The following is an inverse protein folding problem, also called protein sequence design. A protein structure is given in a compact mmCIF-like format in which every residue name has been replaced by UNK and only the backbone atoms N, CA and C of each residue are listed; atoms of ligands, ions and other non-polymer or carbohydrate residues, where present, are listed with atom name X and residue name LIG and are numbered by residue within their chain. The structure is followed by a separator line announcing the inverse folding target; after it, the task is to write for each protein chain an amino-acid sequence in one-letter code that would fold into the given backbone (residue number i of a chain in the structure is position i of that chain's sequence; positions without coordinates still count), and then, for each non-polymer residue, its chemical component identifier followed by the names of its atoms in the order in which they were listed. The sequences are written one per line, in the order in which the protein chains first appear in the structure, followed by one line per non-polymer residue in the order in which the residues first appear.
data_IF_440310136226
#
_entry.id   IF_440310136226
#
_cell.length_a   1.000
_cell.length_b   1.000
_cell.length_c   1.000
_cell.angle_alpha   90.00
_cell.angle_beta   90.00
_cell.angle_gamma   90.00
#
_symmetry.space_group_name_H-M   'P 1'
#
loop_
_entity.id
_entity.type
_entity.pdbx_description
1 polymer ?
#
# COMPACT_ATOMS: atom_id res chain seq x y z
N UNK A 1 -61.37 -30.99 -45.95
CA UNK A 1 -62.88 -30.97 -45.51
C UNK A 1 -62.83 -30.74 -44.15
N UNK A 2 -63.82 -29.29 -43.52
CA UNK A 2 -64.83 -29.04 -42.44
C UNK A 2 -64.57 -28.66 -40.98
N UNK A 3 -64.39 -28.23 -40.52
CA UNK A 3 -65.59 -27.00 -39.90
C UNK A 3 -64.53 -26.22 -38.77
N UNK A 4 -64.51 -25.07 -38.79
CA UNK A 4 -64.86 -24.20 -38.26
C UNK A 4 -65.95 -24.71 -36.57
N UNK A 5 -65.05 -23.53 -35.80
CA UNK A 5 -65.80 -23.08 -34.29
C UNK A 5 -65.13 -22.07 -34.23
N UNK A 6 -66.06 -20.84 -34.41
CA UNK A 6 -66.23 -19.61 -33.63
C UNK A 6 -66.66 -19.76 -32.27
N UNK A 7 -65.89 -18.88 -31.26
CA UNK A 7 -66.25 -18.83 -29.90
C UNK A 7 -65.99 -17.54 -29.55
N UNK A 8 -66.71 -16.65 -29.72
CA UNK A 8 -66.55 -15.20 -28.98
C UNK A 8 -66.35 -15.50 -28.08
N UNK A 9 -65.90 -15.09 -26.26
CA UNK A 9 -66.30 -14.39 -25.27
C UNK A 9 -65.41 -13.10 -25.02
N UNK A 10 -65.94 -12.02 -25.19
CA UNK A 10 -65.65 -11.14 -24.16
C UNK A 10 -65.43 -11.09 -22.38
N UNK A 11 -64.42 -10.84 -21.97
CA UNK A 11 -64.49 -10.67 -20.40
C UNK A 11 -63.39 -9.83 -20.05
N UNK A 12 -63.20 -8.56 -20.14
CA UNK A 12 -63.00 -8.07 -18.52
C UNK A 12 -61.41 -7.62 -18.52
N UNK A 13 -60.64 -6.72 -18.84
CA UNK A 13 -59.46 -5.79 -18.15
C UNK A 13 -59.37 -6.21 -16.86
N UNK A 14 -58.05 -6.81 -16.41
CA UNK A 14 -57.07 -6.88 -15.54
C UNK A 14 -56.04 -5.74 -15.76
N UNK A 15 -56.06 -4.33 -15.07
CA UNK A 15 -54.96 -3.23 -15.28
C UNK A 15 -54.38 -4.12 -14.59
N UNK A 16 -53.03 -4.69 -15.29
CA UNK A 16 -51.86 -5.26 -13.91
C UNK A 16 -51.06 -3.80 -14.11
N UNK A 17 -51.37 -3.24 -13.05
CA UNK A 17 -49.89 -1.95 -12.68
C UNK A 17 -48.94 -2.94 -12.62
N UNK A 18 -48.17 -2.57 -13.70
CA UNK A 18 -46.39 -2.66 -13.82
C UNK A 18 -45.88 -1.89 -12.77
N UNK A 19 -45.60 -2.31 -11.48
CA UNK A 19 -44.90 -1.45 -10.67
C UNK A 19 -43.36 -2.25 -11.00
N UNK A 20 -43.02 -1.13 -11.96
CA UNK A 20 -41.40 -0.96 -12.25
C UNK A 20 -40.49 -0.59 -10.68
N UNK A 21 -40.44 -1.69 -10.49
CA UNK A 21 -39.07 -1.64 -9.63
C UNK A 21 -37.64 -1.18 -10.23
N UNK A 22 -37.78 0.01 -9.82
CA UNK A 22 -36.45 1.26 -10.54
C UNK A 22 -35.54 -0.29 -9.59
N UNK A 23 -34.50 -0.51 -10.21
CA UNK A 23 -33.52 -1.27 -9.16
C UNK A 23 -32.58 -0.14 -8.48
N UNK A 24 -32.51 0.40 -7.34
CA UNK A 24 -31.79 1.36 -6.67
C UNK A 24 -30.62 1.10 -7.66
N UNK A 25 -29.87 2.02 -8.50
CA UNK A 25 -28.34 2.11 -8.64
C UNK A 25 -27.99 2.53 -7.70
N UNK A 26 -27.27 1.16 -6.86
CA UNK A 26 -26.18 1.69 -5.98
C UNK A 26 -25.47 2.57 -6.48
N UNK A 27 -25.85 4.11 -5.86
CA UNK A 27 -24.93 4.91 -6.09
C UNK A 27 -24.19 4.43 -5.44
N UNK A 28 -22.79 4.05 -6.16
CA UNK A 28 -21.35 4.09 -5.27
C UNK A 28 -21.13 5.44 -5.31
N UNK A 29 -21.21 5.76 -4.00
CA UNK A 29 -20.41 6.74 -3.51
C UNK A 29 -18.99 6.42 -3.67
N UNK A 30 -18.53 7.46 -4.33
CA UNK A 30 -17.12 7.54 -4.22
C UNK A 30 -17.26 7.89 -2.41
N UNK A 31 -16.76 7.54 -2.14
CA UNK A 31 -16.25 7.93 -0.48
C UNK A 31 -14.54 8.66 -1.13
N UNK A 32 -15.30 10.02 -0.39
CA UNK A 32 -13.59 10.82 -0.95
C UNK A 32 -12.75 10.04 -0.33
N UNK A 33 -11.74 9.56 -1.10
CA UNK A 33 -10.40 8.99 -0.52
C UNK A 33 -9.53 10.42 0.32
N UNK A 34 -9.93 9.65 1.49
CA UNK A 34 -9.42 10.07 2.97
C UNK A 34 -8.57 11.56 2.50
N UNK A 35 -8.46 12.63 2.95
CA UNK A 35 -7.52 13.37 2.63
C UNK A 35 -6.70 13.17 2.92
N UNK A 36 -5.69 13.12 2.69
CA UNK A 36 -4.30 12.83 3.13
C UNK A 36 -4.13 14.09 4.05
N UNK A 37 -4.43 13.40 5.34
CA UNK A 37 -4.18 14.75 6.63
C UNK A 37 -3.11 14.64 6.75
N UNK A 38 -2.96 16.27 6.30
CA UNK A 38 -1.53 16.79 6.56
C UNK A 38 -0.88 16.99 7.38
N UNK A 39 -1.05 15.71 8.28
CA UNK A 39 -0.20 15.92 9.89
C UNK A 39 1.40 15.20 9.70
N UNK A 40 2.03 15.88 10.05
CA UNK A 40 3.52 15.77 10.61
C UNK A 40 3.03 14.32 11.06
N UNK A 41 4.16 13.37 10.59
CA UNK A 41 3.86 11.98 10.76
C UNK A 41 4.50 11.66 12.05
N UNK A 42 4.46 10.40 13.22
CA UNK A 42 4.30 9.96 14.24
C UNK A 42 5.82 9.74 14.47
N UNK A 43 6.19 10.55 15.48
CA UNK A 43 8.14 9.93 15.50
C UNK A 43 8.46 8.73 15.81
N UNK A 44 9.28 8.31 15.21
CA UNK A 44 10.12 7.25 15.50
C UNK A 44 11.23 7.04 15.73
N UNK A 45 11.45 6.34 17.06
CA UNK A 45 12.70 6.26 18.37
C UNK A 45 13.26 5.18 17.81
N UNK A 46 14.60 5.05 18.04
CA UNK A 46 15.64 3.56 18.52
C UNK A 46 14.75 2.67 19.08
N UNK A 47 14.50 1.62 18.28
CA UNK A 47 13.81 0.54 19.05
C UNK A 47 12.60 0.57 19.00
N UNK A 48 11.60 1.49 18.15
CA UNK A 48 10.31 1.29 17.38
C UNK A 48 10.15 0.45 16.27
N UNK A 49 8.86 -0.28 16.07
CA UNK A 49 8.39 -1.19 15.30
C UNK A 49 7.71 -0.22 14.25
N UNK A 50 8.89 -0.10 12.92
CA UNK A 50 8.12 0.24 11.59
C UNK A 50 7.29 -1.00 10.79
N UNK A 51 6.23 -1.06 10.89
CA UNK A 51 5.50 -1.89 9.94
C UNK A 51 5.21 -1.74 8.30
N UNK A 52 5.49 -2.02 7.30
CA UNK A 52 5.04 -1.52 5.76
C UNK A 52 4.76 -2.97 4.88
N UNK A 53 5.10 -2.59 3.54
CA UNK A 53 5.40 -3.52 2.95
C UNK A 53 6.96 -3.50 1.97
N UNK A 54 7.68 -4.77 1.85
CA UNK A 54 8.76 -4.64 1.82
C UNK A 54 8.38 -4.93 0.31
N UNK A 55 9.43 -3.63 -0.64
CA UNK A 55 9.62 -4.07 -1.93
C UNK A 55 11.39 -4.42 -2.14
N UNK A 56 11.17 -5.10 -3.42
CA UNK A 56 12.88 -5.22 -3.47
C UNK A 56 13.09 -4.15 -4.94
N UNK A 57 13.94 -3.14 -5.14
CA UNK A 57 14.06 -2.26 -5.94
C UNK A 57 15.84 -2.69 -6.82
N UNK A 58 15.43 -2.61 -8.35
CA UNK A 58 16.53 -3.30 -8.95
C UNK A 58 17.56 -1.90 -8.71
N UNK A 59 18.79 -1.69 -8.22
CA UNK A 59 19.87 -0.36 -8.44
C UNK A 59 20.52 -1.04 -9.73
N UNK A 60 21.08 0.02 -10.07
CA UNK A 60 22.09 0.24 -10.89
C UNK A 60 23.45 -0.37 -10.12
N UNK A 61 23.93 -1.49 -11.21
CA UNK A 61 25.19 -2.05 -10.83
C UNK A 61 25.93 -1.59 -10.42
N UNK A 62 26.68 -1.68 -9.46
CA UNK A 62 27.93 -0.93 -9.23
C UNK A 62 28.93 -1.35 -10.12
N UNK A 63 30.10 -0.69 -9.88
CA UNK A 63 30.98 -0.22 -11.19
C UNK A 63 31.88 -1.54 -11.59
N UNK A 64 31.72 -2.80 -10.19
CA UNK A 64 31.74 -4.44 -10.86
C UNK A 64 30.82 -4.85 -11.20
N UNK A 65 29.39 -4.19 -12.10
CA UNK A 65 28.27 -5.30 -12.53
C UNK A 65 27.73 -6.06 -11.58
N UNK A 66 27.72 -6.20 -10.21
CA UNK A 66 27.07 -7.21 -9.16
C UNK A 66 25.41 -6.06 -8.90
N UNK A 67 24.63 -6.60 -9.58
CA UNK A 67 23.46 -6.23 -9.15
C UNK A 67 22.96 -6.66 -8.05
N UNK A 68 23.20 -5.60 -6.84
CA UNK A 68 22.59 -5.53 -5.54
C UNK A 68 21.45 -5.42 -5.64
N UNK A 69 20.29 -5.79 -5.23
CA UNK A 69 18.90 -5.71 -4.34
C UNK A 69 19.07 -4.85 -3.45
N UNK A 70 18.44 -3.35 -3.54
CA UNK A 70 17.97 -2.64 -2.50
C UNK A 70 16.78 -2.80 -2.27
N UNK A 71 16.35 -2.87 -0.83
CA UNK A 71 15.02 -3.25 -0.72
C UNK A 71 14.73 -1.91 0.17
N UNK A 72 12.86 -1.33 0.23
CA UNK A 72 12.30 -0.84 0.50
C UNK A 72 11.02 -0.93 1.42
N UNK A 73 10.95 -0.35 2.25
CA UNK A 73 9.37 -0.47 3.05
C UNK A 73 8.80 0.41 2.94
N UNK A 74 7.61 0.40 2.12
CA UNK A 74 7.09 2.15 1.78
C UNK A 74 5.88 1.64 3.52
N UNK A 75 5.70 2.75 3.98
CA UNK A 75 4.94 2.68 5.27
C UNK A 75 4.19 4.14 5.66
N UNK A 76 3.38 4.31 6.52
CA UNK A 76 2.68 5.01 6.96
C UNK A 76 3.98 6.67 7.07
N UNK A 77 4.18 7.87 6.51
CA UNK A 77 4.85 9.01 6.95
C UNK A 77 5.06 8.76 8.29
N UNK A 78 6.14 9.17 8.73
CA UNK A 78 7.13 9.07 9.81
C UNK A 78 7.55 10.19 10.14
N UNK A 79 7.91 10.62 11.56
CA UNK A 79 9.25 11.47 11.82
C UNK A 79 10.31 11.46 12.46
N UNK A 80 11.31 11.59 11.67
CA UNK A 80 12.95 11.03 12.19
C UNK A 80 13.14 11.66 13.74
N UNK A 81 14.22 11.49 14.93
CA UNK A 81 14.50 11.83 15.61
C UNK A 81 15.98 13.21 15.08
N UNK A 82 15.63 14.29 15.81
CA UNK A 82 16.65 15.33 15.19
C UNK A 82 18.26 14.15 15.36
N UNK A 83 19.04 15.52 13.83
CA UNK A 83 18.62 16.09 13.20
C UNK A 83 17.68 16.23 11.90
N UNK A 84 17.93 14.74 11.89
CA UNK A 84 16.34 14.26 10.44
C UNK A 84 15.47 15.13 10.16
N UNK A 85 14.12 15.24 11.13
CA UNK A 85 13.27 15.36 11.48
C UNK A 85 12.03 15.04 10.05
N UNK A 86 11.40 15.74 9.15
CA UNK A 86 10.57 15.56 8.38
C UNK A 86 11.15 14.85 7.21
N UNK A 87 12.82 14.99 7.25
CA UNK A 87 13.69 15.33 5.98
C UNK A 87 13.39 15.96 4.63
N UNK A 88 12.87 17.21 5.02
CA UNK A 88 12.77 18.29 4.01
C UNK A 88 10.83 18.08 3.69
N UNK A 89 10.41 16.99 4.04
CA UNK A 89 8.98 16.68 3.51
C UNK A 89 7.62 17.39 4.25
N UNK A 90 7.00 17.42 3.77
CA UNK A 90 5.77 18.06 4.33
C UNK A 90 5.20 16.93 5.99
N UNK A 91 5.00 15.58 5.41
CA UNK A 91 4.44 14.68 6.54
C UNK A 91 5.73 13.92 6.85
N UNK A 92 6.67 13.97 6.54
CA UNK A 92 7.69 12.90 6.81
C UNK A 92 8.47 11.78 5.99
N UNK A 93 8.85 10.89 6.04
CA UNK A 93 9.27 9.92 4.69
C UNK A 93 8.41 8.74 5.26
N UNK A 94 7.80 8.21 3.61
CA UNK A 94 7.29 7.12 3.88
C UNK A 94 7.57 6.05 3.03
N UNK A 95 9.02 6.38 2.67
CA UNK A 95 9.91 5.33 1.80
C UNK A 95 11.20 5.45 2.84
N UNK A 96 11.46 4.12 2.96
CA UNK A 96 12.42 3.63 3.54
C UNK A 96 13.60 2.82 3.20
N UNK A 97 14.71 2.94 2.31
CA UNK A 97 15.93 2.08 2.33
C UNK A 97 16.34 1.58 3.53
N UNK A 98 16.48 -0.37 3.06
CA UNK A 98 16.93 -0.55 4.09
C UNK A 98 18.52 -1.50 3.34
N UNK A 99 19.39 -1.21 4.59
CA UNK A 99 20.61 -1.62 4.53
C UNK A 99 20.82 -2.63 4.88
N UNK A 100 21.46 -3.78 4.11
CA UNK A 100 21.99 -5.07 4.21
C UNK A 100 23.31 -5.10 4.33
N UNK A 101 24.10 -5.39 5.17
CA UNK A 101 24.93 -5.49 5.55
C UNK A 101 25.95 -6.79 5.59
N UNK A 102 24.95 -8.26 5.14
CA UNK A 102 25.63 -9.64 4.98
C UNK A 102 24.28 -10.44 3.99
N UNK A 103 24.84 -10.97 3.53
CA UNK A 103 24.13 -11.96 2.55
C UNK A 103 22.91 -12.20 3.57
N UNK A 104 23.36 -12.79 4.74
CA UNK A 104 22.12 -13.55 5.72
C UNK A 104 21.02 -12.42 5.83
N UNK A 105 20.95 -11.23 6.22
CA UNK A 105 20.05 -10.57 5.88
C UNK A 105 19.50 -10.08 4.88
N UNK A 106 19.83 -10.48 3.47
CA UNK A 106 19.43 -9.79 2.13
C UNK A 106 18.67 -11.42 2.01
N UNK A 107 19.15 -12.46 2.28
CA UNK A 107 18.59 -13.51 1.92
C UNK A 107 17.12 -13.38 3.10
N UNK A 108 17.47 -12.92 4.03
CA UNK A 108 16.13 -13.04 5.42
C UNK A 108 14.90 -11.93 4.45
N UNK A 109 15.53 -10.55 4.27
CA UNK A 109 14.49 -9.80 2.92
C UNK A 109 13.31 -10.29 1.92
N UNK A 110 14.39 -11.10 1.69
CA UNK A 110 14.16 -11.82 0.12
C UNK A 110 12.53 -12.41 0.36
N UNK A 111 13.19 -13.32 1.31
CA UNK A 111 11.55 -13.74 1.37
C UNK A 111 10.56 -13.05 1.88
N UNK A 112 10.31 -11.97 1.82
CA UNK A 112 9.27 -11.57 2.61
C UNK A 112 8.98 -9.88 1.32
N UNK A 113 9.62 -9.66 0.34
CA UNK A 113 9.24 -9.22 -0.85
C UNK A 113 8.13 -9.19 -1.39
N UNK A 114 7.27 -8.35 -1.65
CA UNK A 114 5.71 -8.23 -1.64
C UNK A 114 4.84 -8.74 -0.55
N UNK A 115 5.40 -8.48 0.16
CA UNK A 115 4.76 -8.83 1.62
C UNK A 115 5.05 -7.70 3.08
N UNK A 116 3.77 -8.11 3.63
CA UNK A 116 4.06 -6.59 5.26
C UNK A 116 4.78 -7.07 6.07
N UNK A 117 5.82 -6.68 6.31
CA UNK A 117 6.76 -6.71 7.51
C UNK A 117 6.67 -6.07 8.62
N UNK A 118 7.13 -6.14 9.85
CA UNK A 118 7.70 -5.28 10.59
C UNK A 118 9.06 -5.28 11.42
N UNK A 119 9.55 -4.36 10.87
CA UNK A 119 10.87 -4.11 11.53
C UNK A 119 11.33 -2.88 12.58
N UNK A 120 11.91 -3.59 13.60
CA UNK A 120 12.74 -2.96 14.98
C UNK A 120 13.48 -1.96 14.31
N UNK A 121 13.73 -0.57 14.50
CA UNK A 121 14.34 0.07 13.87
C UNK A 121 15.48 0.46 14.99
N UNK A 122 16.92 0.59 14.74
CA UNK A 122 17.67 0.86 15.95
C UNK A 122 18.25 2.03 15.48
N UNK A 123 18.73 2.36 13.91
CA UNK A 123 19.36 3.61 13.39
C UNK A 123 18.54 3.44 12.13
N UNK A 124 17.88 5.24 12.13
CA UNK A 124 17.56 5.76 10.80
C UNK A 124 18.42 7.13 10.83
N UNK A 125 18.26 7.07 9.48
CA UNK A 125 18.45 9.11 8.53
C UNK A 125 17.79 9.25 7.57
N UNK A 126 17.34 10.17 7.48
CA UNK A 126 17.39 10.89 6.36
C UNK A 126 18.17 10.76 5.09
N UNK A 127 17.76 10.45 3.36
CA UNK A 127 18.24 9.99 2.48
C UNK A 127 19.70 11.28 1.86
N UNK A 128 20.79 11.18 1.98
CA UNK A 128 21.11 12.36 1.31
C UNK A 128 22.06 12.25 0.17
N UNK A 129 22.11 11.14 -0.28
CA UNK A 129 22.51 10.75 -1.21
C UNK A 129 21.73 10.44 -2.80
N UNK A 130 21.98 11.47 -3.27
CA UNK A 130 20.89 11.28 -4.86
C UNK A 130 21.06 10.39 -5.27
N UNK A 131 21.73 8.67 -4.92
CA UNK A 131 21.63 7.51 -5.48
C UNK A 131 20.54 6.68 -4.37
N UNK A 132 20.17 7.09 -3.34
CA UNK A 132 19.21 6.25 -2.59
C UNK A 132 18.11 7.03 -3.15
N UNK A 133 16.80 5.97 -3.67
CA UNK A 133 15.93 5.74 -3.92
C UNK A 133 14.75 5.72 -2.94
N UNK A 134 15.05 5.97 -1.48
CA UNK A 134 14.07 6.16 -0.49
C UNK A 134 14.21 8.00 -0.04
N UNK A 135 12.92 8.24 0.91
CA UNK A 135 13.02 9.41 1.50
C UNK A 135 14.16 9.19 3.10
N UNK A 136 14.32 7.97 3.61
CA UNK A 136 15.18 7.62 4.47
C UNK A 136 15.52 6.57 4.60
N UNK A 137 16.75 6.48 4.84
CA UNK A 137 17.60 4.74 5.13
C UNK A 137 17.87 4.70 6.65
N UNK A 138 17.51 3.22 6.87
CA UNK A 138 17.38 2.03 8.13
C UNK A 138 18.73 1.30 7.75
N UNK A 139 19.92 2.07 8.79
CA UNK A 139 21.10 1.49 8.55
C UNK A 139 21.41 -0.06 9.33
N UNK A 140 20.31 0.16 11.00
CA UNK A 140 20.38 -1.22 11.77
C UNK A 140 18.96 -1.30 12.22
N UNK A 141 18.89 -2.70 11.68
CA UNK A 141 17.51 -3.09 12.05
C UNK A 141 16.98 -4.53 12.47
N UNK A 142 16.45 -5.26 13.13
CA UNK A 142 15.60 -6.57 13.28
C UNK A 142 14.51 -6.74 12.60
N UNK A 143 14.09 -8.18 11.66
CA UNK A 143 12.89 -8.36 11.60
C UNK A 143 12.19 -9.06 12.95
N UNK A 144 10.78 -8.16 13.22
CA UNK A 144 10.02 -8.73 14.44
C UNK A 144 8.75 -9.99 13.81
N UNK A 145 9.15 -10.78 14.40
CA UNK A 145 8.58 -12.31 13.73
C UNK A 145 6.92 -12.25 14.90
N UNK A 146 5.89 -12.11 14.53
CA UNK A 146 4.86 -12.65 15.14
C UNK A 146 5.23 -14.12 15.65
N UNK A 147 5.08 -14.44 16.85
CA UNK A 147 4.89 -15.78 17.69
C UNK A 147 3.33 -15.49 17.74
#
# INVERSE_FOLDING_TARGET
MTKRGFGKQLALGAIIAVVMAVPAAWAQQDEPAPAADNKPGTLIKAGDVLSGELNSLRGHGDKKGKRSATYQLTSQPRRLPPPGGLCGLETGPETFQIVTNNDAQATQLKGFVGKAISLRVVEIACAEDAGQMSEAVISKWSVVTKH
#
